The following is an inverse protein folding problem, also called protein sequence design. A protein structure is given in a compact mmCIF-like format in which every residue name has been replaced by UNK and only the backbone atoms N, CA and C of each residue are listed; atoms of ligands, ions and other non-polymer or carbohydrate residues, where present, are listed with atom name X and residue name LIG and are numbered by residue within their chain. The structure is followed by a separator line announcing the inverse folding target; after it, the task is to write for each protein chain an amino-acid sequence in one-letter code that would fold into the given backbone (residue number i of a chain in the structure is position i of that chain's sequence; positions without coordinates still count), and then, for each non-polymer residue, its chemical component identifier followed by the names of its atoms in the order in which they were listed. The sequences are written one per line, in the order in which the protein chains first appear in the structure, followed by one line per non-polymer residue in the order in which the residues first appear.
data_IF_854663827801
#
_entry.id   IF_854663827801
#
_cell.length_a   1.000
_cell.length_b   1.000
_cell.length_c   1.000
_cell.angle_alpha   90.00
_cell.angle_beta   90.00
_cell.angle_gamma   90.00
#
_symmetry.space_group_name_H-M   'P 1'
#
loop_
_entity.id
_entity.type
_entity.pdbx_description
1 polymer ?
#
# COMPACT_ATOMS: atom_id res chain seq x y z
N UNK A 1 -57.47 37.89 18.04
CA UNK A 1 -56.28 36.68 17.94
C UNK A 1 -55.64 36.96 16.15
N UNK A 2 -54.84 37.66 16.42
CA UNK A 2 -53.76 38.36 14.99
C UNK A 2 -53.10 36.79 14.55
N UNK A 3 -53.45 36.40 13.54
CA UNK A 3 -52.50 35.72 12.86
C UNK A 3 -51.03 36.13 12.25
N UNK A 4 -50.08 35.74 13.12
CA UNK A 4 -48.93 36.06 12.36
C UNK A 4 -48.20 34.63 11.38
N UNK A 5 -47.95 35.15 10.06
CA UNK A 5 -47.67 34.43 8.96
C UNK A 5 -46.08 33.68 9.73
N UNK A 6 -46.24 32.40 9.43
CA UNK A 6 -44.87 32.14 9.87
C UNK A 6 -44.27 32.08 8.29
N UNK A 7 -43.16 32.55 8.23
CA UNK A 7 -41.91 32.60 7.34
C UNK A 7 -41.17 31.18 7.70
N UNK A 8 -41.60 30.48 6.98
CA UNK A 8 -41.15 29.20 6.93
C UNK A 8 -40.17 29.28 5.64
N UNK A 9 -39.03 29.08 5.45
CA UNK A 9 -37.83 29.25 4.22
C UNK A 9 -38.57 26.99 3.91
N UNK A 10 -38.63 27.36 2.66
CA UNK A 10 -39.35 25.60 2.01
C UNK A 10 -38.07 25.42 1.55
N UNK A 11 -38.21 23.70 0.89
CA UNK A 11 -37.46 23.20 0.50
C UNK A 11 -37.39 24.10 -1.06
N UNK A 12 -37.65 24.29 -1.30
CA UNK A 12 -37.94 25.33 -2.79
C UNK A 12 -37.45 26.18 -3.22
N UNK A 13 -37.44 27.05 -2.31
CA UNK A 13 -36.76 28.35 -1.67
C UNK A 13 -35.29 28.14 -1.53
N UNK A 14 -34.86 27.17 -1.16
CA UNK A 14 -33.54 26.35 -0.87
C UNK A 14 -32.92 25.88 -2.38
N UNK A 15 -33.89 25.34 -3.17
CA UNK A 15 -33.21 25.17 -4.28
C UNK A 15 -33.18 26.17 -5.15
N UNK A 16 -33.71 26.48 -5.08
CA UNK A 16 -34.32 28.30 -6.38
C UNK A 16 -33.20 28.94 -5.77
N UNK A 17 -32.72 29.04 -4.08
CA UNK A 17 -31.61 29.98 -3.93
C UNK A 17 -30.25 29.34 -4.20
N UNK A 18 -30.00 28.21 -4.34
CA UNK A 18 -28.75 27.18 -4.33
C UNK A 18 -28.29 27.22 -6.24
N UNK A 19 -29.56 27.28 -7.10
CA UNK A 19 -29.04 27.63 -8.34
C UNK A 19 -28.99 28.76 -8.68
N UNK A 20 -29.33 30.15 -8.08
CA UNK A 20 -28.77 31.39 -8.40
C UNK A 20 -27.64 32.16 -7.97
N UNK A 21 -27.23 31.20 -6.58
CA UNK A 21 -26.23 31.74 -5.92
C UNK A 21 -24.91 30.90 -6.75
N UNK A 22 -25.13 29.35 -7.04
CA UNK A 22 -24.03 28.98 -7.58
C UNK A 22 -23.51 29.47 -9.57
N UNK A 23 -24.92 29.81 -10.05
CA UNK A 23 -25.07 31.14 -11.70
C UNK A 23 -23.80 31.83 -11.05
N UNK A 24 -24.21 32.47 -9.96
CA UNK A 24 -23.18 34.23 -9.92
C UNK A 24 -21.81 33.99 -8.84
N UNK A 25 -21.81 32.91 -8.66
CA UNK A 25 -19.93 32.28 -8.47
C UNK A 25 -19.72 31.95 -9.78
N UNK A 26 -20.00 31.61 -10.88
CA UNK A 26 -19.77 30.97 -12.14
C UNK A 26 -19.27 32.41 -12.90
N UNK A 27 -19.93 33.29 -12.80
CA UNK A 27 -19.54 34.67 -13.82
C UNK A 27 -18.79 35.33 -13.11
N UNK A 28 -18.19 35.32 -11.93
CA UNK A 28 -17.22 36.45 -11.65
C UNK A 28 -15.46 36.34 -11.28
N UNK A 29 -15.36 34.75 -11.73
CA UNK A 29 -14.17 34.82 -11.81
C UNK A 29 -13.67 34.96 -13.62
N UNK A 30 -12.71 35.49 -14.17
CA UNK A 30 -11.47 35.11 -14.64
C UNK A 30 -10.84 34.30 -14.16
N UNK A 31 -11.16 33.00 -14.39
CA UNK A 31 -10.60 31.95 -14.42
C UNK A 31 -9.64 31.98 -15.50
N UNK A 32 -8.24 32.25 -15.40
CA UNK A 32 -7.24 32.09 -16.27
C UNK A 32 -7.50 30.55 -16.11
N UNK A 33 -8.62 29.51 -17.18
CA UNK A 33 -7.70 28.74 -17.53
C UNK A 33 -6.61 28.26 -18.37
N UNK A 34 -5.35 28.20 -17.39
CA UNK A 34 -4.41 28.11 -17.88
C UNK A 34 -4.45 26.77 -18.78
N UNK A 35 -3.83 26.80 -20.23
CA UNK A 35 -4.48 25.91 -21.18
C UNK A 35 -4.28 24.57 -20.90
N UNK A 36 -5.40 23.72 -20.84
CA UNK A 36 -4.77 22.67 -19.37
C UNK A 36 -4.17 21.52 -21.38
N UNK A 37 -2.89 21.38 -21.22
CA UNK A 37 -2.28 20.87 -21.31
C UNK A 37 -3.39 19.54 -21.62
N UNK A 38 -3.23 19.04 -23.07
CA UNK A 38 -4.80 17.53 -23.29
C UNK A 38 -3.62 16.54 -23.48
N UNK A 39 -3.36 15.33 -22.46
CA UNK A 39 -2.31 14.49 -23.17
C UNK A 39 -3.26 13.61 -23.76
N UNK A 40 -3.04 13.16 -24.53
CA UNK A 40 -3.60 11.28 -25.47
C UNK A 40 -4.43 11.79 -26.88
N UNK A 41 -4.78 10.34 -27.27
CA UNK A 41 -4.99 9.53 -26.72
C UNK A 41 -3.70 8.27 -26.86
N UNK A 42 -2.78 9.17 -27.68
CA UNK A 42 -1.80 8.02 -27.50
C UNK A 42 -0.65 7.91 -26.41
N UNK A 43 0.40 7.01 -26.45
CA UNK A 43 1.37 6.89 -25.33
C UNK A 43 2.56 8.06 -25.30
N UNK A 44 2.29 9.08 -24.02
CA UNK A 44 3.03 10.03 -24.29
C UNK A 44 4.52 9.56 -23.23
N UNK A 45 5.29 10.71 -23.25
CA UNK A 45 7.28 10.48 -22.53
C UNK A 45 6.36 10.71 -21.05
N UNK A 46 6.88 9.92 -20.38
CA UNK A 46 6.98 10.35 -18.77
C UNK A 46 7.80 9.75 -18.13
N UNK A 47 8.87 10.60 -16.82
CA UNK A 47 9.44 10.38 -16.27
C UNK A 47 9.59 9.82 -14.90
N UNK A 48 9.40 8.63 -14.59
CA UNK A 48 9.10 8.52 -13.17
C UNK A 48 10.62 8.55 -11.80
N UNK A 49 10.68 8.69 -10.83
CA UNK A 49 11.69 8.71 -9.86
C UNK A 49 11.37 7.90 -8.99
N UNK A 50 11.68 6.76 -9.20
CA UNK A 50 11.35 5.49 -8.39
C UNK A 50 12.57 4.66 -7.38
N UNK A 51 12.39 4.78 -5.94
CA UNK A 51 13.46 4.64 -5.38
C UNK A 51 15.02 4.93 -5.83
N UNK A 52 14.88 6.57 -6.22
CA UNK A 52 15.91 7.22 -6.48
C UNK A 52 16.52 7.11 -7.71
N UNK A 53 16.18 5.96 -8.50
CA UNK A 53 16.30 5.47 -9.80
C UNK A 53 15.31 6.76 -10.78
N UNK A 54 15.63 6.84 -11.83
CA UNK A 54 15.15 7.14 -12.80
C UNK A 54 14.49 6.31 -14.43
N UNK A 55 13.07 6.62 -14.20
CA UNK A 55 12.78 4.83 -15.75
C UNK A 55 12.12 6.18 -16.30
N UNK A 56 12.49 6.28 -17.96
CA UNK A 56 12.01 6.78 -18.89
C UNK A 56 10.82 6.20 -19.33
N UNK A 57 9.46 6.49 -19.84
CA UNK A 57 8.67 5.38 -20.30
C UNK A 57 7.64 6.00 -20.81
N UNK A 58 7.34 5.07 -21.91
CA UNK A 58 6.29 5.69 -22.86
C UNK A 58 4.59 5.23 -22.10
N UNK A 59 3.90 5.85 -22.29
CA UNK A 59 2.82 5.58 -21.38
C UNK A 59 1.83 6.48 -21.85
N UNK A 60 0.45 5.35 -21.93
CA UNK A 60 -1.29 6.03 -22.22
C UNK A 60 -1.40 6.81 -20.96
N UNK A 61 -2.21 7.86 -20.97
CA UNK A 61 -2.51 8.78 -19.76
C UNK A 61 -3.36 7.86 -18.88
N UNK A 62 -3.95 6.92 -19.24
CA UNK A 62 -4.47 6.01 -18.38
C UNK A 62 -4.12 5.64 -17.36
N UNK A 63 -2.77 5.40 -17.69
CA UNK A 63 -2.13 4.24 -17.04
C UNK A 63 -1.60 4.36 -15.90
N UNK A 64 -2.33 3.50 -15.02
CA UNK A 64 -1.82 3.99 -13.43
C UNK A 64 -0.09 3.44 -12.73
N UNK A 65 -0.06 4.13 -11.84
CA UNK A 65 0.84 4.03 -10.74
C UNK A 65 1.31 2.85 -10.92
N UNK A 66 0.57 1.76 -10.03
CA UNK A 66 0.72 0.77 -10.06
C UNK A 66 0.71 -0.19 -10.87
N UNK A 67 0.14 -0.14 -12.45
CA UNK A 67 0.89 -0.80 -13.28
C UNK A 67 1.91 -0.51 -14.50
N UNK A 68 2.39 0.65 -13.90
CA UNK A 68 3.62 1.14 -14.48
C UNK A 68 4.68 0.72 -13.57
N UNK A 69 4.45 0.57 -11.83
CA UNK A 69 5.55 -0.06 -11.26
C UNK A 69 5.66 -1.58 -11.34
N UNK A 70 4.27 -2.06 -11.97
CA UNK A 70 4.36 -3.49 -11.82
C UNK A 70 5.20 -4.13 -12.98
N UNK A 71 4.02 -3.93 -14.51
CA UNK A 71 4.43 -4.54 -15.48
C UNK A 71 5.25 -3.68 -16.31
N UNK A 72 5.84 -2.22 -16.33
CA UNK A 72 6.98 -1.27 -17.07
C UNK A 72 8.28 -1.54 -15.93
N UNK A 73 8.15 -1.33 -15.05
CA UNK A 73 9.55 -1.16 -14.25
C UNK A 73 9.86 -2.45 -13.73
N UNK A 74 8.70 -3.78 -13.40
CA UNK A 74 9.06 -5.14 -12.56
C UNK A 74 9.26 -4.99 -11.18
N UNK A 75 8.45 -3.46 -11.04
CA UNK A 75 8.48 -3.57 -9.04
C UNK A 75 7.17 -4.36 -8.60
N UNK A 76 7.17 -5.53 -8.58
CA UNK A 76 6.07 -6.24 -8.09
C UNK A 76 5.46 -6.38 -6.46
N UNK A 77 6.06 -6.05 -5.52
CA UNK A 77 5.71 -5.62 -4.09
C UNK A 77 4.96 -4.57 -4.08
N UNK A 78 4.98 -3.97 -4.59
CA UNK A 78 3.23 -2.99 -4.79
C UNK A 78 1.79 -4.07 -5.53
N UNK A 79 1.27 -4.57 -4.77
CA UNK A 79 0.06 -5.37 -4.98
C UNK A 79 -1.11 -4.55 -5.24
N UNK A 80 -1.57 -5.16 -6.91
CA UNK A 80 -3.12 -4.71 -7.21
C UNK A 80 -3.84 -5.25 -6.60
N UNK A 81 -4.97 -5.37 -5.98
CA UNK A 81 -5.98 -6.71 -5.14
C UNK A 81 -7.49 -5.62 -5.69
N UNK A 82 -7.82 -5.01 -5.14
CA UNK A 82 -9.04 -3.70 -5.31
C UNK A 82 -9.27 -3.45 -6.53
N UNK A 83 -8.02 -2.60 -7.19
CA UNK A 83 -8.31 -1.90 -8.14
C UNK A 83 -9.17 -0.68 -7.94
N UNK A 84 -9.35 -0.31 -7.03
CA UNK A 84 -10.30 1.04 -6.76
C UNK A 84 -9.87 2.07 -5.40
N UNK A 85 -8.90 1.92 -4.77
CA UNK A 85 -8.66 2.43 -3.26
C UNK A 85 -8.93 1.91 -2.19
N UNK A 86 -9.26 0.81 -2.16
CA UNK A 86 -10.47 0.67 -0.86
C UNK A 86 -9.98 -0.50 -0.05
N UNK A 87 -8.54 -1.62 -0.21
CA UNK A 87 -7.87 -2.05 0.30
C UNK A 87 -6.35 -1.87 1.05
N UNK A 88 -5.59 -0.75 0.24
CA UNK A 88 -4.40 -0.06 0.66
C UNK A 88 -3.22 -1.19 0.33
N UNK A 89 -3.67 -1.83 -0.56
CA UNK A 89 -2.33 -3.27 -0.80
C UNK A 89 -1.54 -2.74 -1.51
N UNK A 90 -2.19 -1.74 -2.65
CA UNK A 90 -1.36 -1.16 -3.83
C UNK A 90 -0.52 0.63 -2.77
N UNK A 91 -0.22 0.64 -1.70
CA UNK A 91 0.24 1.77 -1.01
C UNK A 91 1.23 2.08 -1.60
N UNK A 92 1.96 3.29 -1.76
CA UNK A 92 3.34 3.43 -2.24
C UNK A 92 3.62 5.25 -1.84
N UNK A 93 4.57 5.23 -1.52
CA UNK A 93 4.84 6.77 -0.63
C UNK A 93 5.25 7.71 -2.30
N UNK A 94 4.93 9.07 -2.34
CA UNK A 94 4.34 9.71 -3.20
C UNK A 94 5.12 11.41 -2.58
N UNK A 95 6.14 11.46 -2.85
CA UNK A 95 6.62 12.80 -2.04
C UNK A 95 6.72 12.35 -0.19
N UNK A 96 7.33 11.21 0.04
CA UNK A 96 6.53 10.60 1.28
C UNK A 96 5.48 10.55 2.11
N UNK A 97 4.65 10.62 1.54
CA UNK A 97 3.15 10.61 1.54
C UNK A 97 2.32 9.19 1.14
N UNK A 98 1.08 8.55 1.96
CA UNK A 98 1.13 7.14 1.12
C UNK A 98 0.04 7.92 0.27
N UNK A 99 -0.18 6.58 -1.02
CA UNK A 99 -0.77 7.61 -1.81
C UNK A 99 -1.21 5.89 -2.46
N UNK A 100 -2.54 5.62 -2.84
CA UNK A 100 -3.20 4.57 -3.60
C UNK A 100 -2.32 4.37 -4.92
N UNK A 101 -1.73 3.80 -5.56
CA UNK A 101 -1.29 3.65 -6.68
C UNK A 101 -2.15 2.81 -7.52
N UNK A 102 -3.44 2.12 -7.42
CA UNK A 102 -4.00 1.99 -8.40
C UNK A 102 -4.95 2.71 -8.46
N UNK A 103 -4.97 4.27 -8.30
CA UNK A 103 -6.05 5.25 -8.32
C UNK A 103 -5.43 6.62 -8.75
N UNK A 104 -3.71 6.66 -8.74
CA UNK A 104 -3.01 7.55 -9.17
C UNK A 104 -2.81 7.45 -10.28
N UNK A 105 -2.73 8.18 -10.85
CA UNK A 105 -2.16 8.33 -12.42
C UNK A 105 -0.31 8.31 -12.72
N UNK A 106 -0.15 7.39 -13.24
CA UNK A 106 1.51 7.31 -13.61
C UNK A 106 2.30 8.57 -14.03
N UNK A 107 1.45 9.82 -14.98
CA UNK A 107 1.42 11.03 -15.37
C UNK A 107 1.54 11.77 -14.48
N UNK A 108 0.44 11.98 -13.30
CA UNK A 108 0.27 12.23 -12.05
C UNK A 108 1.71 12.61 -10.94
N UNK A 109 2.34 11.20 -11.36
CA UNK A 109 3.25 11.09 -10.39
C UNK A 109 4.57 11.65 -11.14
N UNK A 110 5.00 12.00 -12.35
CA UNK A 110 5.76 12.80 -12.98
C UNK A 110 6.23 13.69 -12.43
N UNK A 111 7.97 14.02 -11.82
CA UNK A 111 8.34 14.81 -11.14
C UNK A 111 8.52 14.64 -9.81
N UNK A 112 7.53 13.76 -8.94
CA UNK A 112 7.34 13.39 -8.00
C UNK A 112 8.50 12.29 -7.35
N UNK A 113 8.64 12.17 -6.43
CA UNK A 113 9.90 10.73 -5.42
C UNK A 113 8.54 10.06 -4.74
N UNK A 114 8.79 8.70 -5.90
CA UNK A 114 8.00 7.40 -5.36
C UNK A 114 8.92 6.53 -4.63
N UNK A 115 8.72 5.98 -3.40
CA UNK A 115 9.26 4.97 -2.71
C UNK A 115 7.89 3.26 -2.82
N UNK A 116 8.48 2.64 -3.24
CA UNK A 116 7.73 1.25 -2.90
C UNK A 116 8.26 0.63 -1.84
N UNK A 117 8.02 -0.66 -1.58
CA UNK A 117 8.25 -1.55 -0.23
C UNK A 117 10.08 -1.78 -1.00
N UNK A 118 10.14 -2.40 -2.39
CA UNK A 118 11.75 -2.48 -2.36
C UNK A 118 12.67 -1.52 -2.40
N UNK A 119 12.43 -0.23 -1.80
CA UNK A 119 13.40 1.15 -1.87
C UNK A 119 13.69 1.17 -0.31
N UNK A 120 13.12 0.20 0.52
CA UNK A 120 12.77 0.61 1.85
C UNK A 120 14.12 -0.13 2.29
N UNK A 121 14.56 -1.85 1.62
CA UNK A 121 15.68 -2.26 1.91
C UNK A 121 16.77 -1.85 1.50
N UNK A 122 18.10 -0.45 2.31
CA UNK A 122 19.17 -0.55 1.52
C UNK A 122 19.99 -1.55 1.47
N UNK A 123 21.10 -2.16 0.32
CA UNK A 123 22.14 -3.03 0.38
C UNK A 123 21.65 -3.72 0.75
N UNK A 124 20.65 -5.02 0.80
CA UNK A 124 19.81 -5.75 1.16
C UNK A 124 19.95 -6.09 2.34
N UNK A 125 20.04 -4.55 3.18
CA UNK A 125 19.35 -4.92 4.56
C UNK A 125 18.20 -4.35 5.26
N UNK A 126 16.94 -5.65 5.72
CA UNK A 126 15.93 -4.64 6.06
C UNK A 126 16.10 -3.09 6.98
N UNK A 127 15.22 -2.81 7.01
CA UNK A 127 14.83 -1.88 8.11
C UNK A 127 14.35 -2.23 9.48
N UNK A 128 14.68 -1.43 10.21
CA UNK A 128 14.07 -1.97 11.96
C UNK A 128 12.41 -2.40 11.95
N UNK A 129 11.54 -1.54 11.00
CA UNK A 129 10.17 -2.20 11.41
C UNK A 129 10.07 -3.30 10.35
N UNK A 130 11.04 -3.50 8.83
CA UNK A 130 10.66 -4.94 8.31
C UNK A 130 11.37 -6.01 9.44
N UNK A 131 12.04 -6.25 10.18
CA UNK A 131 12.54 -6.95 10.78
C UNK A 131 11.63 -7.23 11.78
N UNK A 132 11.19 -6.31 13.04
CA UNK A 132 10.39 -6.23 13.50
C UNK A 132 8.22 -6.82 13.09
N UNK A 133 8.60 -6.65 11.77
CA UNK A 133 7.28 -7.40 11.12
C UNK A 133 7.62 -8.78 11.15
N UNK A 134 8.48 -9.24 10.81
CA UNK A 134 8.98 -10.77 10.73
C UNK A 134 9.08 -11.37 11.92
N UNK A 135 9.69 -10.69 13.34
CA UNK A 135 9.89 -11.06 14.64
C UNK A 135 8.63 -11.36 14.87
N UNK A 136 7.70 -10.46 14.72
CA UNK A 136 6.07 -10.21 15.09
C UNK A 136 5.11 -11.35 14.41
N UNK A 137 5.79 -12.26 13.69
CA UNK A 137 5.01 -12.59 12.27
C UNK A 137 4.11 -12.07 11.69
N UNK A 138 3.98 -10.60 11.61
CA UNK A 138 3.07 -9.68 10.95
C UNK A 138 2.86 -9.59 9.81
N UNK A 139 2.46 -11.25 9.22
CA UNK A 139 1.94 -11.15 7.92
C UNK A 139 1.24 -12.85 7.81
N UNK A 140 1.20 -13.22 6.89
CA UNK A 140 0.93 -14.54 6.42
C UNK A 140 0.47 -14.48 4.97
N UNK A 141 -0.60 -14.44 4.57
CA UNK A 141 -0.42 -14.27 2.44
C UNK A 141 0.47 -13.15 1.99
N UNK A 142 1.07 -12.15 2.82
CA UNK A 142 2.02 -11.17 2.13
C UNK A 142 0.91 -10.17 1.09
N UNK A 143 0.36 -10.30 1.16
CA UNK A 143 -0.69 -9.44 -0.33
C UNK A 143 -0.84 -7.70 0.77
N UNK A 144 -0.83 -7.61 1.89
CA UNK A 144 -1.16 -6.43 2.58
C UNK A 144 -0.18 -6.05 2.95
N UNK A 145 0.68 -6.73 3.15
CA UNK A 145 2.14 -6.42 4.18
C UNK A 145 2.83 -5.53 4.05
N UNK A 146 3.26 -5.28 2.16
CA UNK A 146 4.30 -4.09 1.97
C UNK A 146 3.09 -3.03 1.92
N UNK A 147 2.03 -2.89 1.60
CA UNK A 147 1.30 -1.64 1.96
C UNK A 147 1.24 -1.01 3.17
N UNK A 148 1.26 -2.33 4.55
CA UNK A 148 0.81 -1.66 5.69
C UNK A 148 2.63 -1.12 6.22
N UNK A 149 3.59 -2.14 5.72
CA UNK A 149 4.76 -1.72 6.21
C UNK A 149 4.86 -0.27 5.88
N UNK A 150 4.66 0.57 4.70
CA UNK A 150 5.02 1.53 4.16
C UNK A 150 4.05 2.66 4.86
N UNK A 151 2.81 2.55 5.17
CA UNK A 151 1.80 3.16 5.65
C UNK A 151 2.44 3.30 7.39
N UNK A 152 3.08 2.50 8.00
CA UNK A 152 3.56 2.67 9.68
C UNK A 152 4.69 2.82 9.48
N UNK A 153 5.63 2.96 8.06
CA UNK A 153 6.77 3.63 8.14
C UNK A 153 6.69 5.63 8.19
N UNK A 154 5.53 5.99 7.48
CA UNK A 154 5.12 7.01 7.23
C UNK A 154 4.79 7.83 8.50
N UNK A 155 4.08 6.75 9.63
CA UNK A 155 3.58 7.00 10.97
C UNK A 155 4.88 7.27 12.08
N UNK A 156 6.15 6.11 11.58
CA UNK A 156 6.97 5.97 12.72
C UNK A 156 7.92 7.28 11.87
N UNK A 157 7.90 7.58 11.07
CA UNK A 157 8.44 9.05 10.48
C UNK A 157 8.45 10.39 11.25
N UNK A 158 7.08 10.57 11.45
CA UNK A 158 6.10 11.56 11.99
C UNK A 158 6.18 11.47 13.48
N UNK A 159 6.06 10.41 13.82
CA UNK A 159 5.97 10.08 15.22
C UNK A 159 6.75 8.74 15.78
N UNK A 160 7.91 8.98 16.28
CA UNK A 160 8.75 8.01 16.73
C UNK A 160 8.30 7.26 18.06
N UNK A 161 7.56 7.35 18.99
CA UNK A 161 6.77 7.07 19.88
C UNK A 161 5.32 6.70 19.82
N UNK A 162 4.56 5.92 19.01
CA UNK A 162 3.01 5.96 18.34
C UNK A 162 2.21 5.25 19.37
N UNK A 163 1.01 5.67 19.64
CA UNK A 163 0.69 5.24 20.92
C UNK A 163 -0.51 3.88 19.64
N UNK A 164 -0.86 3.03 20.27
CA UNK A 164 -1.73 1.58 19.86
C UNK A 164 -2.69 2.09 18.97
N UNK A 165 -3.51 3.31 19.54
CA UNK A 165 -4.29 4.21 18.59
C UNK A 165 -4.02 4.43 17.07
N UNK A 166 -2.81 5.14 17.55
CA UNK A 166 -2.28 5.73 16.26
C UNK A 166 -1.96 4.89 15.19
N UNK A 167 -1.38 3.59 15.90
CA UNK A 167 -1.28 2.45 14.75
C UNK A 167 -2.45 2.25 14.22
N UNK A 168 -3.44 1.92 15.19
CA UNK A 168 -4.57 1.86 14.32
C UNK A 168 -5.42 2.41 13.38
N UNK A 169 -5.16 3.91 13.53
CA UNK A 169 -5.24 4.94 12.68
C UNK A 169 -4.61 5.03 11.31
N UNK A 170 -3.29 4.24 11.13
CA UNK A 170 -2.66 4.54 10.51
C UNK A 170 -2.78 3.38 9.29
N UNK A 171 -2.96 2.09 9.63
CA UNK A 171 -3.41 1.23 9.01
C UNK A 171 -4.79 0.87 8.64
N UNK A 172 -5.87 2.15 9.19
CA UNK A 172 -7.37 1.66 8.86
C UNK A 172 -7.43 1.66 7.58
N UNK A 173 -6.78 2.23 6.57
CA UNK A 173 -7.03 2.29 4.92
C UNK A 173 -6.42 0.59 4.32
N UNK A 174 -5.90 -0.15 5.13
CA UNK A 174 -4.91 -1.36 4.88
C UNK A 174 -5.97 -2.84 5.18
N UNK A 175 -6.67 -3.50 4.20
CA UNK A 175 -7.15 -4.40 4.68
C UNK A 175 -6.44 -5.45 4.74
N UNK A 176 -6.55 -6.11 5.40
CA UNK A 176 -5.96 -7.55 5.55
C UNK A 176 -6.97 -8.85 5.99
N UNK A 177 -7.13 -10.02 4.79
CA UNK A 177 -8.36 -11.02 5.09
C UNK A 177 -7.73 -11.96 6.28
N UNK A 178 -6.45 -12.39 6.37
CA UNK A 178 -5.93 -12.99 7.02
C UNK A 178 -5.99 -12.41 8.73
N UNK A 179 -6.20 -11.20 8.64
CA UNK A 179 -6.35 -10.65 10.12
C UNK A 179 -5.09 -10.29 11.07
N UNK A 180 -4.19 -9.80 10.80
CA UNK A 180 -2.94 -10.37 11.37
C UNK A 180 -2.94 -8.75 11.89
N UNK A 181 -3.87 -8.21 12.46
CA UNK A 181 -3.39 -6.63 12.62
C UNK A 181 -2.52 -6.09 14.15
N UNK A 182 -3.23 -7.26 14.77
CA UNK A 182 -2.81 -7.59 16.50
C UNK A 182 -1.06 -7.73 16.47
N UNK A 183 -0.58 -8.26 15.09
CA UNK A 183 0.58 -8.56 15.35
C UNK A 183 1.67 -7.85 14.28
N UNK A 184 1.01 -7.10 13.38
CA UNK A 184 1.87 -5.71 12.58
C UNK A 184 1.46 -4.58 14.26
N UNK A 185 0.41 -4.18 14.57
CA UNK A 185 0.26 -3.58 15.98
C UNK A 185 1.97 -3.39 16.92
N UNK A 186 1.83 -4.90 17.42
CA UNK A 186 2.95 -5.37 18.31
C UNK A 186 4.62 -5.25 17.23
N UNK A 187 4.47 -5.37 15.54
CA UNK A 187 5.38 -4.71 15.04
C UNK A 187 6.30 -3.26 14.97
N UNK A 188 4.83 -2.45 15.05
CA UNK A 188 5.07 -1.04 15.05
C UNK A 188 5.76 -0.61 16.43
N UNK A 189 5.13 -1.19 17.66
CA UNK A 189 5.66 -1.08 19.13
C UNK A 189 7.15 -1.41 19.26
N UNK A 190 7.30 -3.06 18.71
CA UNK A 190 8.63 -3.46 18.52
C UNK A 190 9.57 -2.21 18.04
N UNK A 191 9.50 -1.62 16.63
CA UNK A 191 10.25 -1.04 15.79
C UNK A 191 10.74 0.30 16.52
N UNK A 192 9.65 1.06 17.58
CA UNK A 192 9.28 2.20 18.18
C UNK A 192 10.28 1.98 19.29
N UNK A 193 10.55 0.97 19.83
CA UNK A 193 11.27 0.09 21.34
C UNK A 193 9.89 0.40 22.48
N UNK A 194 9.15 0.56 22.05
CA UNK A 194 7.94 0.59 23.15
C UNK A 194 7.82 -0.58 23.89
N UNK A 195 8.25 -2.04 22.80
CA UNK A 195 7.87 -3.41 23.70
C UNK A 195 9.50 -3.87 23.50
N UNK A 196 9.77 -4.53 24.98
CA UNK A 196 11.27 -5.26 24.55
C UNK A 196 11.05 -6.67 24.02
N UNK A 197 12.12 -7.05 23.14
CA UNK A 197 11.90 -8.28 22.65
C UNK A 197 12.49 -9.45 23.55
N UNK A 198 10.57 -9.65 24.25
CA UNK A 198 10.97 -11.09 24.76
C UNK A 198 10.80 -12.32 24.24
N UNK A 199 10.79 -11.94 22.80
CA UNK A 199 11.00 -12.81 22.08
C UNK A 199 12.16 -13.82 21.75
N UNK A 200 13.31 -13.89 22.74
CA UNK A 200 14.70 -14.74 22.66
C UNK A 200 13.95 -16.27 21.89
N UNK A 201 13.22 -16.50 21.81
CA UNK A 201 12.37 -17.91 21.49
C UNK A 201 12.51 -18.14 20.11
N UNK A 202 12.55 -19.17 19.44
CA UNK A 202 13.01 -19.38 17.82
C UNK A 202 11.46 -19.01 17.09
N UNK A 203 11.37 -18.11 16.23
CA UNK A 203 10.52 -18.01 15.57
C UNK A 203 9.07 -18.82 15.48
N UNK A 204 8.10 -18.86 15.59
CA UNK A 204 6.89 -20.36 15.48
C UNK A 204 7.34 -20.87 14.35
N UNK A 205 7.35 -20.63 13.07
CA UNK A 205 7.88 -21.03 12.31
C UNK A 205 8.73 -22.06 12.49
N UNK A 206 9.69 -22.20 12.94
CA UNK A 206 10.71 -22.68 13.47
C UNK A 206 10.50 -23.64 14.62
N UNK A 207 9.24 -23.79 15.00
CA UNK A 207 8.20 -25.08 15.59
C UNK A 207 7.59 -25.75 14.48
N UNK A 208 7.65 -25.25 13.07
CA UNK A 208 7.17 -26.14 12.44
C UNK A 208 8.03 -27.10 11.72
N UNK A 209 8.33 -28.39 11.75
CA UNK A 209 9.34 -29.07 11.46
C UNK A 209 9.43 -29.30 9.85
N UNK A 210 10.72 -28.84 9.57
CA UNK A 210 11.17 -29.15 8.59
C UNK A 210 10.03 -30.18 7.76
N UNK A 211 8.72 -29.13 6.19
CA UNK A 211 8.26 -30.74 6.24
C UNK A 211 9.03 -31.80 5.24
N UNK A 212 10.17 -31.61 4.93
CA UNK A 212 10.72 -32.64 4.90
C UNK A 212 11.49 -33.91 5.84
N UNK A 213 11.55 -33.16 6.96
CA UNK A 213 11.61 -34.20 8.29
C UNK A 213 10.83 -34.63 8.63
N UNK A 214 9.15 -34.47 8.32
CA UNK A 214 8.60 -35.57 8.75
C UNK A 214 8.35 -36.86 7.64
N UNK A 215 8.82 -36.56 6.84
CA UNK A 215 8.63 -37.81 5.03
C UNK A 215 10.17 -38.48 5.37
N UNK A 216 11.18 -37.89 6.37
CA UNK A 216 12.62 -38.53 6.61
C UNK A 216 12.78 -40.04 6.94
N UNK A 217 11.47 -39.77 8.41
CA UNK A 217 11.30 -41.29 8.97
C UNK A 217 10.46 -42.45 8.69
N UNK A 218 9.87 -41.85 7.12
CA UNK A 218 8.63 -42.40 6.91
C UNK A 218 9.47 -43.83 5.56
N UNK A 219 9.64 -44.88 5.86
CA UNK A 219 10.03 -45.58 5.38
C UNK A 219 9.50 -45.98 3.71
N UNK A 220 7.99 -45.29 2.97
CA UNK A 220 7.22 -45.69 1.94
C UNK A 220 8.28 -44.51 1.07
N UNK A 221 8.27 -42.75 2.13
CA UNK A 221 8.78 -42.21 1.38
C UNK A 221 10.09 -41.89 0.89
N UNK A 222 10.75 -43.02 1.87
CA UNK A 222 12.20 -42.74 1.51
C UNK A 222 12.50 -44.18 0.63
N UNK A 223 11.51 -45.01 -0.17
CA UNK A 223 11.63 -46.14 -0.76
C UNK A 223 11.21 -45.52 -2.02
N UNK A 224 10.21 -44.40 -1.85
CA UNK A 224 10.30 -43.77 -3.59
C UNK A 224 10.40 -42.82 -3.49
N UNK A 225 11.45 -42.18 -3.13
CA UNK A 225 12.71 -41.16 -3.93
C UNK A 225 13.89 -41.90 -4.26
N UNK A 226 14.39 -43.05 -3.48
CA UNK A 226 14.95 -44.68 -3.93
C UNK A 226 14.86 -44.73 -5.27
N UNK A 227 13.38 -45.03 -5.51
CA UNK A 227 13.00 -45.42 -7.04
C UNK A 227 13.42 -44.55 -7.64
N UNK A 228 12.50 -43.43 -7.50
CA UNK A 228 12.83 -42.05 -8.17
C UNK A 228 13.96 -41.56 -8.76
N UNK A 229 15.17 -41.56 -8.15
CA UNK A 229 16.32 -41.41 -8.37
C UNK A 229 17.59 -42.51 -9.10
N UNK A 230 16.75 -44.03 -8.91
CA UNK A 230 17.43 -45.02 -10.20
C UNK A 230 17.01 -44.77 -11.21
N UNK A 231 15.53 -43.86 -11.48
CA UNK A 231 14.87 -44.33 -12.86
C UNK A 231 15.82 -42.86 -13.80
N UNK A 232 16.42 -41.69 -13.00
CA UNK A 232 16.60 -40.81 -13.26
C UNK A 232 18.58 -40.26 -13.06
N UNK A 233 18.74 -41.75 -12.98
CA UNK A 233 19.73 -42.31 -13.52
C UNK A 233 20.86 -41.23 -12.01
N UNK A 234 20.49 -40.91 -10.94
CA UNK A 234 21.02 -39.93 -10.05
C UNK A 234 21.60 -40.54 -8.86
N UNK A 235 21.56 -42.30 -9.18
CA UNK A 235 21.96 -42.69 -7.52
C UNK A 235 23.18 -43.18 -8.18
#
# INVERSE_FOLDING_TARGET
MSDEPRSGFTRRDLVRGSLVGAVAATVGGKANAAELERMGPGAAPVELKVNGSIHRLSLEPRVTLADALRDRIGLTGTKVVCGRGACGACTVLLDGKTVCACLTLAHEAAGKSITTIEGLAADGRLTPLQEAFIAADALQCGFCTSGMILSCKVLLDQNSKPTRQAIREAVAGNLCRCGTYNHVFEAVERAAGLKQADFAGPHPASRIPDPASRFEDDPRVAAAIREAMEEEGLA
#
